data_IF_326429425861
#
_entry.id   IF_326429425861
#
_cell.length_a   1.000
_cell.length_b   1.000
_cell.length_c   1.000
_cell.angle_alpha   90.00
_cell.angle_beta   90.00
_cell.angle_gamma   90.00
#
_symmetry.space_group_name_H-M   'P 1'
#
loop_
_entity.id
_entity.type
_entity.pdbx_description
1 polymer ?
#
# COMPACT_ATOMS: atom_id res chain seq x y z
N UNK A 1 12.76 -14.00 3.68
CA UNK A 1 14.32 -14.10 3.87
C UNK A 1 15.27 -12.91 2.92
N UNK A 2 15.82 -11.71 3.31
CA UNK A 2 16.33 -10.58 2.82
C UNK A 2 17.56 -11.12 2.22
N UNK A 3 17.76 -11.14 0.46
CA UNK A 3 18.66 -11.52 0.16
C UNK A 3 19.74 -9.84 -0.56
N UNK A 4 20.79 -9.66 0.54
CA UNK A 4 21.91 -9.21 0.45
C UNK A 4 23.09 -9.21 -0.48
N UNK A 5 22.79 -10.27 -1.72
CA UNK A 5 23.69 -10.82 -2.25
C UNK A 5 24.05 -10.12 -3.58
N UNK A 6 24.96 -9.73 -3.94
CA UNK A 6 25.08 -8.54 -5.29
C UNK A 6 25.62 -9.38 -6.53
N UNK A 7 24.99 -9.19 -7.35
CA UNK A 7 25.49 -9.59 -8.84
C UNK A 7 27.08 -9.45 -9.24
N UNK A 8 27.67 -10.46 -9.98
CA UNK A 8 29.38 -10.45 -9.82
C UNK A 8 29.23 -10.01 -11.35
N UNK A 9 29.85 -9.18 -12.19
CA UNK A 9 29.68 -8.85 -13.33
C UNK A 9 31.34 -9.27 -13.54
N UNK A 10 31.26 -9.92 -14.89
CA UNK A 10 32.68 -10.30 -15.39
C UNK A 10 32.69 -10.28 -16.60
N UNK A 11 34.28 -10.08 -17.51
CA UNK A 11 33.86 -10.02 -18.81
C UNK A 11 33.61 -11.49 -19.43
N UNK A 12 33.42 -11.17 -20.92
CA UNK A 12 32.78 -12.53 -21.00
C UNK A 12 31.22 -13.47 -20.95
N UNK A 13 30.91 -13.03 -19.46
CA UNK A 13 29.54 -13.26 -19.09
C UNK A 13 28.28 -13.01 -19.65
N UNK A 14 27.58 -13.88 -20.17
CA UNK A 14 26.14 -14.02 -20.98
C UNK A 14 25.05 -13.34 -20.08
N UNK A 15 24.46 -12.66 -21.08
CA UNK A 15 23.80 -11.49 -19.97
C UNK A 15 22.39 -12.05 -19.73
N UNK A 16 21.63 -13.12 -19.14
CA UNK A 16 20.41 -13.31 -18.60
C UNK A 16 19.41 -12.32 -18.07
N UNK A 17 17.99 -12.25 -18.06
CA UNK A 17 17.03 -11.70 -17.29
C UNK A 17 17.17 -11.93 -15.93
N UNK A 18 17.73 -12.95 -15.00
CA UNK A 18 18.20 -13.37 -13.96
C UNK A 18 19.13 -12.45 -13.31
N UNK A 19 20.19 -11.71 -14.17
CA UNK A 19 21.31 -11.02 -13.14
C UNK A 19 20.46 -9.57 -13.17
N UNK A 20 19.50 -8.43 -13.97
CA UNK A 20 18.53 -7.49 -14.08
C UNK A 20 17.54 -8.13 -12.71
N UNK A 21 17.11 -8.26 -12.39
CA UNK A 21 16.20 -9.63 -11.69
C UNK A 21 16.95 -9.61 -10.23
N UNK A 22 17.58 -10.46 -10.01
CA UNK A 22 18.74 -10.15 -8.80
C UNK A 22 19.46 -8.82 -8.17
N UNK A 23 19.92 -8.48 -9.53
CA UNK A 23 20.58 -6.97 -8.88
C UNK A 23 19.32 -5.86 -8.58
N UNK A 24 18.42 -5.89 -9.00
CA UNK A 24 17.29 -5.46 -8.61
C UNK A 24 16.56 -5.34 -7.38
N UNK A 25 16.23 -6.71 -7.13
CA UNK A 25 16.21 -7.30 -5.62
C UNK A 25 17.33 -7.08 -4.29
N UNK A 26 18.20 -6.73 -4.93
CA UNK A 26 19.73 -6.61 -4.22
C UNK A 26 19.46 -4.93 -3.76
N UNK A 27 18.64 -4.19 -4.62
CA UNK A 27 18.69 -2.78 -4.25
C UNK A 27 17.58 -2.57 -3.33
N UNK A 28 16.42 -3.52 -3.69
CA UNK A 28 15.06 -3.46 -2.79
C UNK A 28 15.42 -3.83 -1.43
N UNK A 29 15.90 -5.00 -1.03
CA UNK A 29 16.05 -5.25 -0.18
C UNK A 29 17.11 -4.66 0.76
N UNK A 30 18.04 -3.86 -0.01
CA UNK A 30 19.51 -3.20 0.75
C UNK A 30 18.62 -2.73 1.68
N UNK A 31 17.39 -1.38 0.47
CA UNK A 31 16.85 -0.26 1.42
C UNK A 31 15.94 -0.50 2.73
N UNK A 32 14.98 -1.95 2.06
CA UNK A 32 13.92 -2.06 3.22
C UNK A 32 14.91 -2.52 4.55
N UNK A 33 16.25 -3.44 4.05
CA UNK A 33 16.83 -3.72 5.63
C UNK A 33 17.70 -2.36 6.14
N UNK A 34 18.29 -1.72 5.39
CA UNK A 34 18.63 -0.21 6.16
C UNK A 34 17.43 0.35 6.99
N UNK A 35 16.34 0.82 6.13
CA UNK A 35 15.08 1.53 7.01
C UNK A 35 14.53 0.54 8.16
N UNK A 36 14.50 -0.50 8.16
CA UNK A 36 14.06 -1.49 9.28
C UNK A 36 15.23 -1.86 10.44
N UNK A 37 16.14 -1.01 10.35
CA UNK A 37 16.95 -1.14 10.99
C UNK A 37 17.19 0.27 12.21
N UNK A 38 16.89 0.97 11.22
CA UNK A 38 16.98 2.51 11.81
C UNK A 38 15.27 3.15 12.38
N UNK A 39 14.78 2.34 11.94
CA UNK A 39 13.21 3.11 12.47
C UNK A 39 12.40 1.39 12.75
N UNK A 40 11.67 1.52 13.75
CA UNK A 40 10.66 0.55 14.30
C UNK A 40 9.54 0.73 13.39
N UNK A 41 9.44 -0.77 12.96
CA UNK A 41 8.12 -0.81 11.90
C UNK A 41 7.97 -0.11 11.24
N UNK A 42 9.00 0.33 10.04
CA UNK A 42 9.03 1.32 8.98
C UNK A 42 7.82 1.22 8.23
N UNK A 43 6.50 1.00 8.58
CA UNK A 43 5.55 0.38 7.00
C UNK A 43 4.16 0.97 8.20
N UNK A 44 3.02 1.63 6.83
CA UNK A 44 1.86 1.64 7.24
C UNK A 44 1.63 2.85 6.36
N UNK A 45 0.74 3.84 6.54
CA UNK A 45 0.26 4.64 5.35
C UNK A 45 1.76 6.49 5.98
N UNK A 46 1.86 6.86 4.90
CA UNK A 46 1.90 8.30 5.11
C UNK A 46 1.00 9.27 5.00
N UNK A 47 -0.26 8.97 3.91
CA UNK A 47 -1.15 9.75 3.70
C UNK A 47 -2.28 8.94 3.16
N UNK A 48 -3.58 8.99 3.68
CA UNK A 48 -4.70 8.22 1.65
C UNK A 48 -5.74 8.97 2.51
N UNK A 49 -6.70 8.37 1.41
CA UNK A 49 -7.86 9.05 1.47
C UNK A 49 -8.69 7.89 0.77
N UNK A 50 -10.06 7.54 1.26
CA UNK A 50 -11.17 6.46 0.80
C UNK A 50 -12.21 7.33 0.06
N UNK A 51 -13.05 7.12 -0.53
CA UNK A 51 -14.40 7.30 -0.78
C UNK A 51 -15.36 7.56 0.31
N UNK A 52 -16.37 8.50 1.02
CA UNK A 52 -16.84 8.00 1.81
C UNK A 52 -17.99 8.18 1.03
N UNK A 53 -18.29 8.61 -0.29
CA UNK A 53 -19.62 8.51 -0.85
C UNK A 53 -19.85 7.18 -1.29
N UNK A 54 -18.96 6.67 -2.36
CA UNK A 54 -18.80 5.60 -3.02
C UNK A 54 -19.14 4.43 -1.78
N UNK A 55 -18.87 4.23 -0.52
CA UNK A 55 -19.04 3.58 0.35
C UNK A 55 -20.72 3.59 1.13
N UNK A 56 -20.99 4.54 0.79
CA UNK A 56 -22.40 4.83 0.59
C UNK A 56 -22.94 4.13 -0.04
N UNK A 57 -23.07 4.29 -1.24
CA UNK A 57 -23.90 3.18 -2.32
C UNK A 57 -22.82 1.17 -1.93
N UNK A 58 -22.14 1.05 -0.95
CA UNK A 58 -22.17 -0.32 -1.10
C UNK A 58 -20.60 -0.22 -1.66
N UNK A 59 -19.83 0.32 -2.10
CA UNK A 59 -18.27 0.53 -2.93
C UNK A 59 -17.25 0.87 -2.48
N UNK A 60 -16.33 0.28 -2.15
CA UNK A 60 -15.38 0.64 -1.40
C UNK A 60 -13.80 1.01 -2.19
N UNK A 61 -14.10 2.52 -2.53
CA UNK A 61 -12.83 2.97 -3.83
C UNK A 61 -11.86 4.19 -2.74
N UNK A 62 -10.26 4.12 -3.64
CA UNK A 62 -9.40 4.92 -3.07
C UNK A 62 -9.63 5.91 -3.77
N UNK A 63 -9.27 7.28 -3.24
CA UNK A 63 -8.88 8.61 -3.59
C UNK A 63 -7.30 8.42 -3.86
N UNK A 64 -6.58 8.45 -3.19
CA UNK A 64 -5.21 8.41 -3.02
C UNK A 64 -5.00 7.91 -1.71
N UNK A 65 -3.43 6.92 -2.10
CA UNK A 65 -2.60 6.37 -0.48
C UNK A 65 -1.25 6.95 -1.29
N UNK A 66 -0.02 6.92 -0.11
CA UNK A 66 1.11 6.57 -0.53
C UNK A 66 1.47 6.02 1.14
N UNK A 67 2.49 5.21 0.73
CA UNK A 67 2.99 4.18 2.39
C UNK A 67 4.20 3.06 1.73
N UNK A 68 4.27 2.37 2.89
CA UNK A 68 5.30 1.09 2.89
C UNK A 68 4.32 0.19 3.26
N UNK A 69 4.44 -1.17 2.59
CA UNK A 69 3.90 -2.13 3.03
C UNK A 69 5.03 -3.29 4.24
N UNK A 70 4.97 -3.66 4.93
CA UNK A 70 5.59 -4.37 5.82
C UNK A 70 6.74 -5.21 4.92
N UNK A 71 6.65 -5.63 4.06
CA UNK A 71 7.63 -6.18 3.25
C UNK A 71 8.66 -5.16 2.79
N UNK A 72 8.35 -4.15 2.71
CA UNK A 72 8.93 -2.82 2.17
C UNK A 72 8.66 -1.96 1.32
N UNK A 73 7.68 -2.75 -0.02
CA UNK A 73 7.66 -2.11 -0.97
C UNK A 73 6.67 -1.00 -0.62
N UNK A 74 7.22 0.00 -1.42
CA UNK A 74 6.38 1.47 -1.67
C UNK A 74 5.40 1.62 -2.46
N UNK A 75 4.08 2.14 -2.01
CA UNK A 75 3.59 2.64 -2.93
C UNK A 75 2.91 4.28 -2.85
N UNK A 76 2.61 4.86 -4.25
CA UNK A 76 2.47 6.33 -4.31
C UNK A 76 1.25 6.23 -5.39
N UNK A 77 -0.08 6.17 -5.30
CA UNK A 77 -1.26 5.93 -5.66
C UNK A 77 -1.59 7.48 -6.24
N UNK A 78 -2.75 8.04 -6.83
CA UNK A 78 -2.28 7.57 -8.32
C UNK A 78 -1.17 8.29 -9.11
N UNK A 79 0.08 9.21 -7.97
CA UNK A 79 1.22 9.47 -9.26
C UNK A 79 2.00 8.83 -9.65
N UNK A 80 2.69 7.28 -9.04
CA UNK A 80 3.23 6.71 -10.01
C UNK A 80 2.91 4.99 -9.91
N UNK A 81 1.69 4.87 -9.30
CA UNK A 81 1.23 3.50 -9.12
C UNK A 81 -0.41 3.84 -9.69
N UNK A 82 -0.75 2.55 -10.19
CA UNK A 82 -2.08 2.38 -10.61
C UNK A 82 -3.10 2.51 -9.33
N UNK A 83 -4.79 2.89 -9.21
CA UNK A 83 -5.35 2.48 -7.95
C UNK A 83 -5.71 0.96 -7.93
N UNK A 84 -6.08 0.94 -6.76
CA UNK A 84 -6.78 -0.68 -6.37
C UNK A 84 -7.71 -0.02 -7.26
N UNK A 85 -8.40 -1.45 -8.33
CA UNK A 85 -10.23 -1.59 -8.32
C UNK A 85 -11.01 -1.28 -7.53
N UNK A 86 -12.26 -0.17 -7.27
CA UNK A 86 -13.56 -0.21 -6.88
C UNK A 86 -13.64 -1.60 -6.08
N UNK A 87 -14.44 -2.14 -4.66
CA UNK A 87 -14.90 -3.15 -4.81
C UNK A 87 -16.05 -3.10 -3.63
N UNK A 88 -17.43 -3.59 -4.47
CA UNK A 88 -18.43 -3.72 -3.99
C UNK A 88 -18.48 -4.88 -2.73
N UNK A 89 -19.03 -4.13 -1.65
CA UNK A 89 -18.67 -4.95 -0.60
C UNK A 89 -20.43 -5.46 -0.11
N UNK A 90 -21.34 -4.92 -0.48
CA UNK A 90 -22.52 -5.42 0.32
C UNK A 90 -23.40 -6.41 0.14
N UNK A 91 -22.98 -7.28 -0.92
CA UNK A 91 -23.05 -8.77 -0.51
C UNK A 91 -21.65 -10.02 0.57
N UNK A 92 -20.95 -8.96 0.44
CA UNK A 92 -19.78 -9.39 1.16
C UNK A 92 -19.52 -9.09 3.24
N UNK A 93 -20.51 -8.17 3.13
CA UNK A 93 -21.08 -8.05 4.16
C UNK A 93 -21.67 -8.97 5.73
N UNK A 94 -21.00 -9.76 5.97
CA UNK A 94 -22.26 -10.55 6.35
C UNK A 94 -23.40 -9.85 7.40
N UNK A 95 -24.48 -10.83 7.35
CA UNK A 95 -25.65 -9.55 7.89
C UNK A 95 -25.29 -9.50 10.12
N UNK A 96 -24.81 -10.61 10.50
CA UNK A 96 -24.85 -10.45 11.77
C UNK A 96 -23.68 -9.79 12.40
N UNK A 97 -22.99 -9.29 11.71
CA UNK A 97 -21.49 -8.39 11.81
C UNK A 97 -21.73 -7.40 12.51
N UNK A 98 -21.14 -6.27 13.00
CA UNK A 98 -21.88 -5.24 13.27
C UNK A 98 -20.35 -4.75 12.52
N UNK A 99 -19.07 -4.89 12.26
CA UNK A 99 -17.93 -4.13 11.44
C UNK A 99 -17.40 -5.53 11.13
N UNK A 100 -16.65 -5.01 9.52
CA UNK A 100 -15.86 -5.21 9.20
C UNK A 100 -13.92 -4.83 8.57
N UNK A 101 -13.07 -5.34 8.64
CA UNK A 101 -11.76 -4.62 8.49
C UNK A 101 -11.92 -4.98 7.08
N UNK A 102 -11.37 -3.85 6.88
CA UNK A 102 -10.72 -3.62 5.20
C UNK A 102 -9.02 -3.09 5.39
N UNK A 103 -8.89 -4.31 4.36
CA UNK A 103 -7.28 -4.08 4.33
C UNK A 103 -6.81 -3.60 2.78
N UNK A 104 -5.58 -3.21 2.50
CA UNK A 104 -5.17 -3.03 1.42
C UNK A 104 -4.41 -4.00 0.91
N UNK A 105 -4.13 -4.45 -0.16
CA UNK A 105 -3.67 -6.04 -0.14
C UNK A 105 -2.65 -6.14 -1.60
N UNK A 106 -1.67 -6.97 -1.59
CA UNK A 106 -0.84 -7.03 -2.64
C UNK A 106 -0.37 -8.91 -2.35
N UNK A 107 -0.14 -9.21 -3.29
CA UNK A 107 -0.05 -10.71 -3.55
C UNK A 107 1.41 -10.86 -3.18
N UNK A 108 1.91 -11.36 -1.29
CA UNK A 108 3.45 -11.78 -1.08
C UNK A 108 4.35 -12.25 -2.14
N UNK A 109 5.72 -11.53 -1.85
CA UNK A 109 6.65 -11.76 -2.73
C UNK A 109 7.23 -13.02 -2.50
N UNK A 110 7.35 -14.13 -3.72
CA UNK A 110 7.64 -15.24 -3.69
C UNK A 110 9.31 -15.42 -4.11
N UNK A 111 10.28 -15.50 -3.10
CA UNK A 111 11.81 -15.73 -3.36
C UNK A 111 12.03 -16.25 -4.69
N UNK A 112 11.25 -17.49 -5.21
CA UNK A 112 11.68 -18.64 -6.04
C UNK A 112 10.71 -18.89 -7.27
N UNK A 113 9.27 -17.88 -6.25
CA UNK A 113 8.17 -18.11 -7.62
C UNK A 113 8.04 -16.97 -8.40
N UNK A 114 6.88 -17.20 -9.13
CA UNK A 114 6.52 -16.39 -10.03
C UNK A 114 5.95 -14.81 -9.44
N UNK A 115 6.50 -13.76 -9.77
CA UNK A 115 6.00 -12.24 -8.73
C UNK A 115 5.71 -11.47 -10.12
N UNK A 116 5.68 -12.04 -11.41
CA UNK A 116 5.23 -11.15 -12.38
C UNK A 116 4.30 -11.67 -13.30
N UNK A 117 3.07 -11.56 -13.81
CA UNK A 117 2.24 -11.99 -14.72
C UNK A 117 2.73 -10.73 -16.22
N UNK A 118 2.81 -12.24 -16.83
CA UNK A 118 3.50 -11.38 -18.55
C UNK A 118 2.13 -11.29 -19.64
N UNK A 119 1.06 -11.58 -19.11
CA UNK A 119 0.01 -11.31 -19.81
C UNK A 119 -1.56 -11.64 -18.82
N UNK A 120 -2.84 -11.59 -19.49
CA UNK A 120 -4.21 -11.18 -18.52
C UNK A 120 -4.20 -12.92 -17.62
N UNK A 121 -3.96 -13.66 -18.17
CA UNK A 121 -3.67 -15.39 -17.25
C UNK A 121 -2.83 -15.19 -15.91
N UNK A 122 -3.63 -15.12 -14.99
CA UNK A 122 -3.54 -15.17 -13.36
C UNK A 122 -3.02 -13.79 -12.67
N UNK A 123 -4.01 -13.01 -12.50
CA UNK A 123 -3.86 -12.09 -11.68
C UNK A 123 -3.81 -12.47 -10.25
N UNK A 124 -2.89 -13.35 -10.01
CA UNK A 124 -2.49 -13.96 -8.63
C UNK A 124 -0.80 -13.27 -8.37
N UNK A 125 -0.15 -12.89 -9.31
CA UNK A 125 1.12 -12.45 -8.99
C UNK A 125 1.12 -11.12 -8.19
N UNK A 126 2.08 -10.66 -8.03
CA UNK A 126 2.85 -9.39 -7.46
C UNK A 126 2.24 -8.01 -8.25
N UNK A 127 3.33 -8.67 -9.65
CA UNK A 127 3.53 -7.50 -10.47
C UNK A 127 2.41 -8.21 -11.87
N UNK A 128 2.06 -6.93 -12.49
CA UNK A 128 1.15 -7.34 -13.77
C UNK A 128 1.95 -6.65 -15.00
N UNK A 129 2.61 -7.43 -15.86
CA UNK A 129 3.49 -6.25 -17.28
C UNK A 129 2.52 -5.80 -17.41
N UNK A 130 2.47 -4.05 -18.04
CA UNK A 130 2.34 -3.79 -18.95
C UNK A 130 3.34 -2.48 -19.41
N UNK A 131 2.75 -2.62 -20.87
CA UNK A 131 3.46 -1.65 -22.34
C UNK A 131 3.20 -0.26 -22.01
N UNK A 132 4.19 0.35 -21.66
CA UNK A 132 4.52 2.06 -21.28
C UNK A 132 5.19 2.80 -22.18
N UNK A 133 4.82 4.02 -22.74
CA UNK A 133 5.76 4.46 -24.07
C UNK A 133 6.87 5.37 -22.76
N UNK A 134 8.20 5.14 -23.08
CA UNK A 134 9.26 5.76 -22.34
C UNK A 134 10.25 6.22 -23.56
N UNK A 135 10.36 7.32 -23.39
CA UNK A 135 11.61 8.24 -24.52
C UNK A 135 13.21 8.06 -23.50
N UNK A 136 13.80 8.46 -24.41
CA UNK A 136 15.53 8.13 -24.44
C UNK A 136 15.90 9.00 -23.21
N UNK A 137 16.34 9.16 -21.63
CA UNK A 137 15.90 9.86 -21.72
C UNK A 137 17.72 10.44 -21.48
N UNK A 138 18.70 10.45 -22.42
CA UNK A 138 19.77 10.81 -22.72
C UNK A 138 19.07 12.08 -23.97
N UNK A 139 18.04 11.80 -25.07
CA UNK A 139 17.79 12.84 -26.07
C UNK A 139 16.61 13.27 -26.16
N UNK A 140 15.74 12.83 -25.24
CA UNK A 140 14.23 13.45 -24.75
C UNK A 140 13.43 13.08 -25.79
N UNK A 141 13.72 11.96 -26.78
CA UNK A 141 13.46 11.35 -27.72
C UNK A 141 13.60 9.86 -28.28
N UNK A 142 12.74 9.38 -29.16
CA UNK A 142 12.96 8.05 -29.55
C UNK A 142 12.35 6.65 -28.51
N UNK A 143 10.96 7.49 -28.87
CA UNK A 143 9.96 6.69 -27.26
C UNK A 143 9.70 5.50 -28.00
N UNK A 144 9.67 4.55 -27.08
CA UNK A 144 9.65 2.57 -26.96
C UNK A 144 8.73 2.45 -26.05
N UNK A 145 7.94 1.12 -26.54
CA UNK A 145 7.27 0.37 -25.59
C UNK A 145 7.99 -0.25 -25.11
N UNK A 146 8.24 0.03 -23.33
CA UNK A 146 8.46 -1.23 -22.77
C UNK A 146 7.68 -1.68 -21.49
N UNK A 147 7.68 -2.80 -21.29
CA UNK A 147 6.98 -3.75 -20.81
C UNK A 147 7.44 -3.58 -18.94
N UNK A 148 6.72 -2.74 -17.99
CA UNK A 148 7.05 -2.23 -16.79
C UNK A 148 6.12 -3.04 -15.69
N UNK A 149 6.43 -3.52 -14.38
CA UNK A 149 5.90 -3.93 -13.73
C UNK A 149 4.81 -3.80 -13.16
N UNK A 150 3.34 -3.59 -13.24
CA UNK A 150 2.45 -2.58 -12.60
C UNK A 150 2.04 -2.98 -11.06
N UNK A 151 2.02 -2.50 -10.05
CA UNK A 151 1.55 -3.44 -8.77
C UNK A 151 0.27 -4.30 -8.93
N UNK A 152 -0.07 -4.92 -8.38
CA UNK A 152 -1.39 -5.59 -8.31
C UNK A 152 -1.99 -5.53 -7.18
N UNK A 153 -2.17 -4.15 -6.46
CA UNK A 153 -2.59 -3.61 -5.39
C UNK A 153 -4.35 -4.50 -5.30
N UNK A 154 -4.90 -4.56 -4.37
CA UNK A 154 -6.09 -4.72 -4.65
C UNK A 154 -6.50 -4.11 -2.85
N UNK A 155 -8.27 -4.28 -2.85
CA UNK A 155 -8.94 -4.25 -1.19
C UNK A 155 -9.07 -5.93 -0.92
N UNK A 156 -8.95 -6.32 0.18
CA UNK A 156 -9.56 -7.29 0.65
C UNK A 156 -10.41 -6.85 1.82
N UNK A 157 -11.54 -7.54 2.81
CA UNK A 157 -11.80 -7.79 3.71
C UNK A 157 -11.48 -8.69 4.68
N UNK A 158 -11.69 -8.80 6.11
CA UNK A 158 -11.78 -9.49 6.99
C UNK A 158 -12.10 -10.74 7.12
N UNK A 159 -12.93 -11.07 6.11
CA UNK A 159 -13.70 -12.28 6.24
C UNK A 159 -13.17 -13.50 4.85
N UNK A 160 -12.28 -12.53 4.50
CA UNK A 160 -11.34 -13.33 2.83
C UNK A 160 -9.82 -14.04 3.29
N UNK A 161 -9.43 -14.86 3.06
CA UNK A 161 -8.01 -15.76 3.07
C UNK A 161 -7.18 -14.44 2.42
N UNK A 162 -6.33 -13.92 4.02
CA UNK A 162 -5.33 -13.03 3.65
C UNK A 162 -3.75 -14.11 3.37
N UNK A 163 -4.10 -15.16 3.35
CA UNK A 163 -2.87 -16.14 3.09
C UNK A 163 -2.31 -15.79 1.75
N UNK A 164 -0.85 -15.69 1.59
CA UNK A 164 -0.26 -15.29 0.08
C UNK A 164 -0.10 -13.82 0.25
N UNK A 165 -0.63 -13.05 1.22
CA UNK A 165 -0.88 -11.68 0.65
C UNK A 165 0.14 -10.52 1.84
N UNK A 166 0.73 -9.57 1.32
CA UNK A 166 1.09 -8.56 2.52
C UNK A 166 0.31 -7.39 2.29
N UNK A 167 -0.45 -7.37 3.63
CA UNK A 167 -1.82 -6.26 3.71
C UNK A 167 -1.54 -5.00 4.44
N UNK A 168 -2.21 -4.10 4.30
CA UNK A 168 -2.04 -2.92 5.37
C UNK A 168 -3.56 -3.00 5.77
N UNK A 169 -4.01 -2.73 7.28
CA UNK A 169 -5.59 -2.48 7.68
C UNK A 169 -5.66 -0.62 7.43
N UNK A 170 -6.58 -0.42 6.57
CA UNK A 170 -6.73 0.52 5.82
C UNK A 170 -7.90 1.43 6.33
N UNK A 171 -9.05 0.50 7.01
CA UNK A 171 -10.21 1.23 7.65
C UNK A 171 -10.99 0.12 7.97
N UNK A 172 -11.73 0.59 8.94
CA UNK A 172 -12.98 -0.34 9.65
C UNK A 172 -14.01 -0.17 8.84
N UNK A 173 -15.17 -1.32 8.72
CA UNK A 173 -16.11 -0.55 8.30
C UNK A 173 -17.69 -0.73 8.67
N UNK A 174 -18.70 0.14 9.27
CA UNK A 174 -19.59 -0.24 10.24
C UNK A 174 -21.04 0.04 9.07
N UNK A 175 -21.88 -1.08 9.90
CA UNK A 175 -23.06 -0.77 10.08
C UNK A 175 -23.66 0.81 10.27
N UNK A 176 -24.31 1.64 9.96
CA UNK A 176 -25.17 2.67 10.14
C UNK A 176 -26.55 2.23 10.71
N UNK A 177 -26.94 2.64 11.78
CA UNK A 177 -28.64 2.10 11.94
C UNK A 177 -29.19 2.93 10.96
N UNK A 178 -29.33 3.09 9.56
CA UNK A 178 -30.19 3.41 8.72
C UNK A 178 -29.77 2.20 7.59
N UNK A 179 -28.67 0.89 7.40
CA UNK A 179 -28.75 0.17 6.83
C UNK A 179 -27.37 1.00 5.94
N UNK A 180 -26.67 2.07 5.74
CA UNK A 180 -25.77 2.43 5.46
C UNK A 180 -24.67 1.90 5.44
N UNK A 181 -23.28 1.81 4.79
CA UNK A 181 -22.11 1.41 5.29
C UNK A 181 -21.83 2.78 5.73
N UNK A 182 -20.21 3.21 6.61
CA UNK A 182 -19.60 4.41 7.05
C UNK A 182 -18.57 3.26 7.39
N UNK A 183 -17.41 4.42 6.93
CA UNK A 183 -15.74 3.71 8.30
C UNK A 183 -16.25 4.35 9.49
N UNK A 184 -15.48 3.58 10.11
CA UNK A 184 -15.67 3.68 11.40
C UNK A 184 -14.33 4.98 11.88
N UNK A 185 -14.72 6.21 12.62
CA UNK A 185 -14.00 7.06 12.55
C UNK A 185 -13.24 7.19 13.73
N UNK A 186 -13.18 5.73 14.72
CA UNK A 186 -12.32 5.49 15.50
C UNK A 186 -10.98 4.60 15.04
N UNK A 187 -10.94 4.28 14.03
CA UNK A 187 -10.06 3.30 13.18
C UNK A 187 -8.49 3.81 13.19
N UNK A 188 -7.69 3.28 13.87
CA UNK A 188 -6.45 3.87 13.91
C UNK A 188 -5.66 2.93 13.02
N UNK A 189 -5.32 3.14 11.46
CA UNK A 189 -4.42 2.53 10.64
C UNK A 189 -2.78 2.41 11.27
N UNK A 190 -2.39 1.90 10.58
CA UNK A 190 -0.27 1.15 10.74
C UNK A 190 -0.17 2.66 10.12
N UNK A 191 0.62 3.78 11.00
CA UNK A 191 0.82 5.30 10.21
C UNK A 191 2.27 5.64 10.38
N UNK A 192 2.82 6.12 9.36
CA UNK A 192 4.29 6.59 8.66
C UNK A 192 4.21 7.84 9.57
N UNK A 193 3.11 8.81 9.02
CA UNK A 193 2.97 9.75 9.66
C UNK A 193 1.56 9.94 10.68
N UNK A 194 1.70 10.80 11.55
CA UNK A 194 0.39 10.68 12.41
C UNK A 194 -0.49 11.90 11.99
N UNK A 195 -0.20 12.31 10.49
CA UNK A 195 -1.27 13.02 9.79
C UNK A 195 -2.25 11.91 9.09
N UNK A 196 -1.62 10.64 8.87
CA UNK A 196 -2.26 9.87 8.45
C UNK A 196 -3.72 9.12 9.14
N UNK A 197 -3.54 9.59 10.54
CA UNK A 197 -4.47 9.49 11.30
C UNK A 197 -5.23 10.17 11.70
N UNK A 198 -6.30 10.45 11.45
CA UNK A 198 -7.27 11.35 11.42
C UNK A 198 -7.41 11.78 12.86
N UNK A 199 -7.92 10.43 13.96
CA UNK A 199 -8.23 10.43 14.84
C UNK A 199 -7.35 10.83 16.29
N UNK A 200 -6.18 10.17 16.06
CA UNK A 200 -4.91 10.93 16.46
C UNK A 200 -4.39 12.18 16.66
N UNK A 201 -4.76 13.01 15.07
CA UNK A 201 -4.49 14.57 14.85
C UNK A 201 -5.38 14.93 16.08
N UNK A 202 -7.28 14.87 15.43
CA UNK A 202 -8.08 15.05 16.66
C UNK A 202 -7.37 15.02 18.46
N UNK A 203 -6.77 14.22 18.82
CA UNK A 203 -6.78 13.74 20.30
C UNK A 203 -5.46 15.04 20.48
N UNK A 204 -4.23 14.99 19.36
CA UNK A 204 -3.48 16.19 19.56
C UNK A 204 -3.69 17.05 19.75
N UNK A 205 -4.59 17.90 18.77
CA UNK A 205 -5.23 18.97 18.80
C UNK A 205 -6.18 19.64 20.07
N UNK A 206 -6.72 18.89 20.92
CA UNK A 206 -7.49 18.67 21.72
C UNK A 206 -6.45 18.90 23.45
N UNK A 207 -5.23 18.15 23.14
CA UNK A 207 -3.87 18.14 24.17
C UNK A 207 -3.42 19.26 23.97
N UNK A 208 -3.37 19.82 23.07
CA UNK A 208 -2.73 21.45 23.07
C UNK A 208 -3.53 22.32 23.61
N UNK A 209 -5.05 22.60 22.95
CA UNK A 209 -5.91 22.95 23.43
C UNK A 209 -6.11 23.52 25.39
N UNK A 210 -5.95 21.89 25.40
CA UNK A 210 -6.29 22.07 27.19
C UNK A 210 -4.80 22.22 27.93
N UNK A 211 -3.71 22.23 26.92
CA UNK A 211 -2.62 22.87 27.70
C UNK A 211 -2.39 24.49 27.75
N UNK A 212 -2.63 24.69 26.75
CA UNK A 212 -2.78 25.82 26.53
C UNK A 212 -3.88 26.60 27.62
N UNK A 213 -4.59 26.42 28.13
CA UNK A 213 -5.69 26.78 28.94
C UNK A 213 -5.11 26.23 30.09
N UNK A 214 -4.65 25.77 30.57
CA UNK A 214 -3.70 25.48 32.04
C UNK A 214 -2.67 26.46 32.08
N UNK A 215 -1.60 26.06 31.08
CA UNK A 215 -0.37 27.77 31.19
C UNK A 215 -1.17 29.00 31.31
N UNK A 216 -2.52 29.45 30.67
CA UNK A 216 -2.71 30.53 31.00
C UNK A 216 -3.01 30.87 32.53
N UNK A 217 -3.82 29.49 32.72
CA UNK A 217 -4.15 29.72 34.41
C UNK A 217 -3.61 29.87 35.29
N UNK A 218 -2.22 29.50 35.34
CA UNK A 218 -0.81 29.34 35.66
C UNK A 218 -0.15 30.29 35.79
N UNK A 219 -0.07 31.25 34.68
CA UNK A 219 0.71 32.88 34.48
C UNK A 219 -0.15 33.72 35.12
N UNK A 220 -0.95 33.47 35.65
CA UNK A 220 -1.47 34.56 36.55
C UNK A 220 -2.11 34.42 38.12
#
# INVERSE_FOLDING_TARGET
MKNLSRVVWSEGMYLGTHHFQAQNRYFEDSVHYATSNLFFEPFGFAGYELDSEALRNGTVALVHARGLFADGLSFHMPEFDEMPEPRQIAELFPPMQDSLDLFLAIPAKRPDGLNCALGDSEATARYVAEEKPLADENTGRDVKLIQLGRKNVRFLLANESLEDMTTLPIARIRRHGTGQFVYDEKFIPQSLQISAAPPIMTMLRRLIEVLDEKCRTIAH
#
